data_IF_146719913729
#
_entry.id   IF_146719913729
#
_cell.length_a   1.000
_cell.length_b   1.000
_cell.length_c   1.000
_cell.angle_alpha   90.00
_cell.angle_beta   90.00
_cell.angle_gamma   90.00
#
_symmetry.space_group_name_H-M   'P 1'
#
loop_
_entity.id
_entity.type
_entity.pdbx_description
1 polymer ?
#
# COMPACT_ATOMS: atom_id res chain seq x y z
N UNK A 1 -84.32 33.06 -15.29
CA UNK A 1 -83.13 32.38 -14.55
C UNK A 1 -82.77 32.63 -13.56
N UNK A 2 -83.40 32.40 -12.44
CA UNK A 2 -83.25 33.10 -11.04
C UNK A 2 -81.79 33.52 -10.36
N UNK A 3 -82.05 34.27 -9.85
CA UNK A 3 -80.30 34.64 -9.20
C UNK A 3 -79.63 34.20 -7.94
N UNK A 4 -80.37 32.81 -8.04
CA UNK A 4 -79.20 31.98 -7.20
C UNK A 4 -78.36 30.60 -7.76
N UNK A 5 -78.79 30.64 -8.69
CA UNK A 5 -77.59 29.68 -9.91
C UNK A 5 -76.01 30.47 -9.72
N UNK A 6 -76.09 31.31 -9.83
CA UNK A 6 -74.36 32.62 -10.04
C UNK A 6 -73.96 32.33 -8.81
N UNK A 7 -74.51 32.00 -7.42
CA UNK A 7 -73.90 32.27 -6.45
C UNK A 7 -73.10 30.95 -5.66
N UNK A 8 -73.95 30.23 -6.41
CA UNK A 8 -73.54 28.44 -6.15
C UNK A 8 -71.60 28.33 -6.93
N UNK A 9 -71.54 28.60 -8.24
CA UNK A 9 -70.56 28.97 -8.82
C UNK A 9 -68.96 29.49 -8.40
N UNK A 10 -69.53 30.26 -7.24
CA UNK A 10 -68.32 31.40 -6.98
C UNK A 10 -67.80 31.25 -5.21
N UNK A 11 -68.92 29.94 -4.95
CA UNK A 11 -67.93 29.62 -3.35
C UNK A 11 -67.39 28.60 -3.71
N UNK A 12 -67.00 27.35 -5.15
CA UNK A 12 -66.54 26.22 -4.98
C UNK A 12 -65.12 26.70 -5.45
N UNK A 13 -64.75 27.65 -5.76
CA UNK A 13 -63.56 28.21 -6.73
C UNK A 13 -62.66 29.23 -5.75
N UNK A 14 -62.97 29.36 -4.28
CA UNK A 14 -62.62 29.66 -2.95
C UNK A 14 -61.96 29.48 -2.28
N UNK A 15 -62.23 27.82 -2.01
CA UNK A 15 -61.77 27.01 -1.03
C UNK A 15 -60.87 26.20 -1.66
N UNK A 16 -59.83 26.47 -2.48
CA UNK A 16 -58.73 25.94 -2.97
C UNK A 16 -57.66 26.56 -2.92
N UNK A 17 -57.05 27.52 -2.11
CA UNK A 17 -56.01 28.09 -2.31
C UNK A 17 -56.06 28.58 -0.54
N UNK A 18 -56.22 27.95 -0.13
CA UNK A 18 -55.80 28.17 1.64
C UNK A 18 -55.53 26.82 2.33
N UNK A 19 -54.24 25.75 1.42
CA UNK A 19 -53.69 24.64 2.49
C UNK A 19 -52.52 24.05 1.89
N UNK A 20 -51.69 25.08 1.72
CA UNK A 20 -49.99 24.71 1.38
C UNK A 20 -49.02 25.57 1.71
N UNK A 21 -49.25 25.77 2.96
CA UNK A 21 -48.10 26.64 3.76
C UNK A 21 -47.77 25.79 5.04
N UNK A 22 -47.38 24.29 4.07
CA UNK A 22 -46.22 23.09 4.89
C UNK A 22 -45.14 22.92 4.32
N UNK A 23 -44.35 23.44 3.78
CA UNK A 23 -42.75 23.56 3.13
C UNK A 23 -42.16 23.32 4.56
N UNK A 24 -41.80 21.73 4.96
CA UNK A 24 -41.24 21.18 5.99
C UNK A 24 -39.72 21.56 5.87
N UNK A 25 -39.27 22.60 6.69
CA UNK A 25 -37.40 22.96 6.55
C UNK A 25 -37.07 21.47 6.54
N UNK A 26 -36.53 21.74 4.88
CA UNK A 26 -35.87 20.79 4.73
C UNK A 26 -34.50 21.33 5.88
N UNK A 27 -34.12 20.19 6.77
CA UNK A 27 -33.50 19.73 7.27
C UNK A 27 -31.98 20.09 6.35
N UNK A 28 -30.89 20.92 6.15
CA UNK A 28 -30.21 20.84 5.36
C UNK A 28 -28.87 19.87 5.59
N UNK A 29 -28.82 18.78 5.13
CA UNK A 29 -28.49 17.52 5.12
C UNK A 29 -27.47 18.00 4.27
N UNK A 30 -26.37 17.03 4.50
CA UNK A 30 -25.29 17.45 3.45
C UNK A 30 -25.47 16.89 1.73
N UNK A 31 -26.29 16.70 1.26
CA UNK A 31 -26.88 15.66 0.53
C UNK A 31 -26.67 16.66 -0.71
N UNK A 32 -26.12 17.94 -1.08
CA UNK A 32 -26.22 18.38 -2.20
C UNK A 32 -24.89 18.74 -2.98
N UNK A 33 -23.98 18.19 -2.31
CA UNK A 33 -22.59 18.57 -2.66
C UNK A 33 -22.79 17.48 -3.96
N UNK A 34 -22.04 18.32 -5.18
CA UNK A 34 -22.12 17.42 -6.40
C UNK A 34 -21.00 16.09 -6.33
N UNK A 35 -21.11 15.00 -6.49
CA UNK A 35 -20.18 13.79 -6.78
C UNK A 35 -19.98 13.06 -7.88
N UNK A 36 -18.67 12.11 -7.90
CA UNK A 36 -18.48 11.31 -9.18
C UNK A 36 -18.09 10.20 -8.61
N UNK A 37 -18.30 9.00 -9.54
CA UNK A 37 -17.71 7.88 -9.53
C UNK A 37 -16.31 7.82 -9.94
N UNK A 38 -16.07 6.39 -8.61
CA UNK A 38 -14.43 6.31 -8.83
C UNK A 38 -14.85 4.54 -8.35
N UNK A 39 -13.72 4.05 -9.92
CA UNK A 39 -13.68 2.96 -9.28
C UNK A 39 -12.42 2.07 -8.42
N UNK A 40 -12.80 1.24 -7.83
CA UNK A 40 -11.67 1.03 -6.30
C UNK A 40 -10.61 0.08 -7.00
N UNK A 41 -10.18 -0.42 -6.15
CA UNK A 41 -8.94 -1.45 -6.44
C UNK A 41 -9.39 -2.97 -6.38
N UNK A 42 -10.64 -2.97 -5.50
CA UNK A 42 -11.56 -4.36 -5.47
C UNK A 42 -13.02 -4.24 -6.70
N UNK A 43 -13.02 -3.13 -7.70
CA UNK A 43 -13.69 -3.48 -8.61
C UNK A 43 -15.13 -2.77 -8.09
N UNK A 44 -15.38 -1.62 -6.87
CA UNK A 44 -16.60 -1.66 -6.82
C UNK A 44 -16.48 -0.07 -7.31
N UNK A 45 -17.84 0.57 -8.20
CA UNK A 45 -17.87 1.96 -8.16
C UNK A 45 -18.46 2.27 -6.89
N UNK A 46 -18.13 3.38 -6.73
CA UNK A 46 -17.91 4.37 -5.42
C UNK A 46 -18.21 6.04 -5.86
N UNK A 47 -19.06 6.44 -5.40
CA UNK A 47 -19.51 8.08 -5.76
C UNK A 47 -18.86 8.37 -4.46
N UNK A 48 -17.95 9.35 -4.41
CA UNK A 48 -16.78 10.40 -3.73
C UNK A 48 -17.56 11.81 -4.24
N UNK A 49 -17.61 12.42 -3.06
CA UNK A 49 -17.63 14.02 -3.56
C UNK A 49 -16.60 14.41 -4.39
N UNK A 50 -17.33 15.78 -5.33
CA UNK A 50 -16.70 15.90 -6.59
C UNK A 50 -15.42 16.48 -5.88
N UNK A 51 -15.31 17.26 -4.76
CA UNK A 51 -14.58 17.97 -4.15
C UNK A 51 -14.02 17.07 -2.63
N UNK A 52 -12.95 16.75 -2.43
CA UNK A 52 -12.37 16.04 -1.53
C UNK A 52 -11.37 17.11 -0.42
N UNK A 53 -11.42 17.46 1.08
CA UNK A 53 -10.64 17.94 1.13
C UNK A 53 -10.37 17.54 2.75
N UNK A 54 -10.78 16.41 3.03
CA UNK A 54 -10.72 15.83 4.32
C UNK A 54 -10.55 14.18 3.96
N UNK A 55 -9.30 13.42 4.30
CA UNK A 55 -9.52 12.21 3.88
C UNK A 55 -9.00 11.65 4.86
N UNK A 56 -10.04 10.39 5.78
CA UNK A 56 -9.23 9.44 6.49
C UNK A 56 -8.67 8.01 5.81
N UNK A 57 -7.82 8.29 6.24
CA UNK A 57 -6.83 7.04 5.68
C UNK A 57 -6.85 5.81 6.53
N UNK A 58 -6.68 4.62 6.38
CA UNK A 58 -6.83 3.37 6.69
C UNK A 58 -5.65 2.70 7.05
N UNK A 59 -4.41 3.40 6.66
CA UNK A 59 -2.88 2.92 7.16
C UNK A 59 -2.20 4.49 7.12
N UNK A 60 -1.12 4.68 7.97
CA UNK A 60 0.01 5.67 7.72
C UNK A 60 0.62 5.51 6.55
N UNK A 61 0.84 4.10 6.50
CA UNK A 61 1.79 3.85 5.09
C UNK A 61 1.47 4.25 3.97
N UNK A 62 0.13 4.93 4.05
CA UNK A 62 -0.39 5.54 2.83
C UNK A 62 0.65 6.78 2.53
N UNK A 63 1.28 7.36 3.59
CA UNK A 63 2.37 8.52 3.22
C UNK A 63 3.43 8.26 1.80
N UNK A 64 3.55 7.13 1.59
CA UNK A 64 4.43 6.29 0.49
C UNK A 64 3.76 7.04 -0.74
N UNK A 65 2.07 6.98 -0.51
CA UNK A 65 1.43 7.14 -2.07
C UNK A 65 1.28 8.55 -2.06
N UNK A 66 0.89 9.39 -0.91
CA UNK A 66 0.94 10.53 -0.83
C UNK A 66 2.42 11.65 -1.23
N UNK A 67 2.99 11.04 -0.58
CA UNK A 67 4.14 11.90 -0.88
C UNK A 67 4.81 11.87 -2.67
N UNK A 68 4.60 11.07 -3.59
CA UNK A 68 4.80 10.81 -4.61
C UNK A 68 3.74 11.77 -5.48
N UNK A 69 2.32 11.83 -4.99
CA UNK A 69 1.24 12.68 -5.76
C UNK A 69 1.70 14.51 -4.98
N UNK A 70 2.05 14.72 -3.73
CA UNK A 70 2.12 15.42 -3.73
C UNK A 70 3.51 15.70 -2.54
N UNK A 71 4.64 16.25 -2.98
CA UNK A 71 6.12 16.39 -2.37
C UNK A 71 6.03 17.76 -1.56
N UNK A 72 5.48 18.91 -2.14
CA UNK A 72 5.64 20.18 -1.11
C UNK A 72 4.53 20.01 0.13
N UNK A 73 3.49 18.91 0.21
CA UNK A 73 2.77 18.87 1.52
C UNK A 73 2.23 17.29 1.47
N UNK A 74 3.35 16.33 1.56
CA UNK A 74 2.83 14.78 1.08
C UNK A 74 1.46 14.45 2.23
N UNK A 75 1.15 15.35 3.35
CA UNK A 75 -0.34 15.08 4.41
C UNK A 75 -1.39 15.71 3.84
N UNK A 76 -1.23 16.48 2.92
CA UNK A 76 -2.39 17.38 2.15
C UNK A 76 -3.57 16.52 2.56
N UNK A 77 -4.96 16.77 2.90
CA UNK A 77 -5.89 16.98 3.15
C UNK A 77 -6.22 15.73 4.12
N UNK A 78 -5.24 14.99 4.68
CA UNK A 78 -5.21 14.14 5.65
C UNK A 78 -5.50 14.67 7.15
N UNK A 79 -6.68 13.67 7.61
CA UNK A 79 -7.52 14.55 8.64
C UNK A 79 -6.80 13.52 10.05
N UNK A 80 -7.01 12.17 9.66
CA UNK A 80 -6.84 11.18 10.65
C UNK A 80 -6.09 10.21 9.90
N UNK A 81 -5.79 9.31 10.69
CA UNK A 81 -5.16 8.12 10.05
C UNK A 81 -4.25 7.07 11.37
N UNK A 82 -4.31 5.59 11.62
CA UNK A 82 -3.18 4.57 12.27
C UNK A 82 -2.09 5.33 12.48
N UNK A 83 -1.30 4.89 13.37
CA UNK A 83 0.38 4.72 13.52
C UNK A 83 1.04 3.85 13.02
N UNK A 84 0.79 2.83 11.92
CA UNK A 84 1.07 1.56 11.53
C UNK A 84 2.54 1.57 10.62
N UNK A 85 3.09 3.42 10.31
CA UNK A 85 4.40 3.24 9.60
C UNK A 85 5.15 3.36 10.71
N UNK A 86 4.41 5.00 12.06
CA UNK A 86 5.30 4.22 13.10
C UNK A 86 5.85 3.26 13.83
N UNK A 87 5.12 2.18 13.58
CA UNK A 87 5.30 1.35 13.99
C UNK A 87 6.27 0.06 14.02
N UNK A 88 6.28 0.13 12.58
CA UNK A 88 7.01 -0.49 11.94
C UNK A 88 7.99 -0.06 11.00
N UNK A 89 7.91 1.29 10.78
CA UNK A 89 8.85 2.09 9.89
C UNK A 89 8.84 3.46 9.99
N UNK A 90 9.87 3.61 11.45
CA UNK A 90 10.23 5.06 11.94
C UNK A 90 11.23 5.95 11.61
N UNK A 91 12.31 5.53 10.60
CA UNK A 91 13.10 5.61 10.63
C UNK A 91 12.98 6.59 9.24
N UNK A 92 11.47 6.21 8.20
CA UNK A 92 10.65 6.88 7.11
C UNK A 92 9.56 8.22 7.68
N UNK A 93 8.97 7.71 8.89
CA UNK A 93 8.27 8.59 9.74
C UNK A 93 8.91 9.69 10.01
N UNK A 94 9.95 9.90 10.99
CA UNK A 94 11.27 10.34 11.41
C UNK A 94 11.53 11.44 10.61
N UNK A 95 12.01 10.92 8.99
CA UNK A 95 12.60 12.14 7.92
C UNK A 95 11.05 12.74 7.30
N UNK A 96 10.07 12.25 7.18
CA UNK A 96 8.87 13.06 6.84
C UNK A 96 8.76 13.80 7.68
N UNK A 97 8.67 14.02 9.21
CA UNK A 97 8.14 14.59 10.20
C UNK A 97 9.33 15.83 10.36
N UNK A 98 10.73 15.25 9.96
CA UNK A 98 11.84 16.63 10.11
C UNK A 98 11.59 17.41 8.93
N UNK A 99 11.11 17.07 7.86
CA UNK A 99 10.57 18.10 6.68
C UNK A 99 9.23 18.71 6.64
N UNK A 100 8.54 18.28 7.47
CA UNK A 100 6.92 18.36 7.63
C UNK A 100 6.62 18.45 9.21
N UNK A 101 6.95 18.83 9.81
CA UNK A 101 6.36 18.48 11.34
C UNK A 101 4.93 18.33 11.87
N UNK A 102 4.16 19.29 11.19
CA UNK A 102 2.62 19.03 10.92
C UNK A 102 2.11 17.47 10.76
N UNK A 103 3.19 16.70 10.31
CA UNK A 103 2.93 14.85 10.49
C UNK A 103 2.63 14.93 11.63
N UNK A 104 3.28 15.00 12.71
CA UNK A 104 2.71 14.56 14.14
C UNK A 104 1.65 15.36 14.79
N UNK A 105 1.16 16.13 14.01
CA UNK A 105 -0.01 17.05 14.69
C UNK A 105 -1.61 16.27 13.83
N UNK A 106 -1.47 14.87 13.19
CA UNK A 106 -2.53 14.74 12.72
C UNK A 106 -3.01 13.46 13.33
N UNK A 107 -4.48 13.41 13.69
CA UNK A 107 -4.84 12.63 14.49
C UNK A 107 -4.65 11.33 14.33
N UNK A 108 -4.82 10.40 15.63
CA UNK A 108 -4.94 9.34 15.29
C UNK A 108 -6.35 8.37 15.47
N UNK A 109 -6.23 7.73 15.28
CA UNK A 109 -7.58 6.63 14.80
C UNK A 109 -7.77 5.25 15.94
N UNK A 110 -6.11 4.82 15.94
CA UNK A 110 -6.17 3.27 15.90
C UNK A 110 -6.13 2.35 14.95
N UNK A 111 -5.82 0.98 15.35
CA UNK A 111 -5.28 0.38 14.09
C UNK A 111 -6.54 -0.58 13.89
N UNK A 112 -6.57 -0.85 12.10
CA UNK A 112 -7.63 -2.20 11.98
C UNK A 112 -7.43 -3.58 12.07
N UNK A 113 -5.92 -3.62 12.48
CA UNK A 113 -5.50 -5.06 11.89
C UNK A 113 -5.67 -6.04 13.77
N UNK A 114 -5.62 -4.89 14.28
CA UNK A 114 -5.57 -5.04 16.14
C UNK A 114 -7.20 -4.83 16.33
N UNK A 115 -8.12 -4.40 15.87
CA UNK A 115 -9.05 -4.49 16.74
C UNK A 115 -9.36 -2.94 17.15
N UNK A 116 -8.15 -1.59 17.53
CA UNK A 116 -8.30 -0.98 17.62
C UNK A 116 -9.13 0.76 17.40
N UNK A 117 -9.21 0.59 15.68
CA UNK A 117 -9.80 1.58 15.36
C UNK A 117 -10.88 2.08 15.34
N UNK A 118 -11.35 3.14 15.83
CA UNK A 118 -12.25 3.78 16.51
C UNK A 118 -13.14 4.45 15.62
N UNK A 119 -14.77 3.99 15.54
CA UNK A 119 -15.52 5.27 14.60
C UNK A 119 -15.90 5.76 15.09
N UNK A 120 -15.93 6.23 16.46
CA UNK A 120 -16.26 7.83 16.54
C UNK A 120 -15.31 8.78 16.31
N UNK A 121 -13.99 7.99 16.75
CA UNK A 121 -12.46 9.17 16.20
C UNK A 121 -12.58 9.95 14.94
N UNK A 122 -12.71 8.57 14.21
CA UNK A 122 -12.69 8.37 13.17
C UNK A 122 -14.44 9.08 12.25
N UNK A 123 -14.92 9.73 12.84
CA UNK A 123 -16.43 10.68 12.60
C UNK A 123 -16.45 11.80 13.04
N UNK A 124 -15.50 11.94 14.47
CA UNK A 124 -15.22 13.26 15.05
C UNK A 124 -14.03 13.67 13.90
N UNK A 125 -13.54 13.25 13.28
CA UNK A 125 -12.82 14.01 12.36
C UNK A 125 -13.38 14.46 10.99
N UNK A 126 -14.42 14.37 10.79
CA UNK A 126 -15.24 14.54 9.63
C UNK A 126 -14.65 14.32 8.08
N UNK A 127 -14.22 13.27 8.04
CA UNK A 127 -13.95 12.86 6.34
C UNK A 127 -14.84 12.96 5.49
N UNK A 128 -14.21 13.57 4.37
CA UNK A 128 -14.89 13.33 3.13
C UNK A 128 -15.08 11.53 2.70
N UNK A 129 -14.07 11.06 2.91
CA UNK A 129 -13.74 9.96 2.08
C UNK A 129 -12.65 9.18 2.59
N UNK A 130 -13.12 7.68 3.05
CA UNK A 130 -11.98 7.14 4.07
C UNK A 130 -11.89 5.96 2.58
N UNK A 131 -10.63 6.00 2.78
CA UNK A 131 -9.56 5.48 2.10
C UNK A 131 -8.82 4.12 2.98
N UNK A 132 -8.95 3.35 2.45
CA UNK A 132 -8.51 1.88 3.31
C UNK A 132 -7.67 0.95 2.23
N UNK A 133 -6.57 0.44 2.53
CA UNK A 133 -5.77 -0.68 1.70
C UNK A 133 -6.55 -1.93 1.21
N UNK A 134 -6.78 -2.53 0.65
CA UNK A 134 -7.24 -4.31 0.21
C UNK A 134 -6.97 -5.14 0.99
N UNK A 135 -6.06 -5.33 1.69
CA UNK A 135 -5.48 -6.17 2.58
C UNK A 135 -5.82 -6.22 3.83
N UNK A 136 -6.48 -5.27 4.14
CA UNK A 136 -7.35 -5.31 5.66
C UNK A 136 -9.06 -4.35 5.35
N UNK A 137 -9.36 -4.48 4.12
CA UNK A 137 -10.70 -3.75 4.14
C UNK A 137 -11.87 -4.90 4.81
N UNK A 138 -11.77 -6.32 4.66
CA UNK A 138 -12.69 -7.24 5.26
C UNK A 138 -12.63 -7.40 6.91
N UNK A 139 -11.33 -7.25 7.09
CA UNK A 139 -10.95 -6.79 8.58
C UNK A 139 -11.66 -5.52 9.03
N UNK A 140 -11.64 -4.08 8.36
CA UNK A 140 -12.52 -3.03 8.98
C UNK A 140 -13.49 -3.25 8.59
N UNK A 141 -14.45 -3.93 7.52
CA UNK A 141 -15.92 -4.39 7.33
C UNK A 141 -16.18 -5.09 8.66
N UNK A 142 -15.43 -6.23 8.91
CA UNK A 142 -16.37 -7.15 9.96
C UNK A 142 -16.01 -6.69 11.52
N UNK A 143 -15.56 -5.26 11.94
CA UNK A 143 -14.84 -4.57 12.90
C UNK A 143 -16.12 -2.90 12.89
N UNK A 144 -17.02 -3.33 11.56
CA UNK A 144 -18.39 -2.73 11.42
C UNK A 144 -17.59 -1.21 11.11
N UNK A 145 -16.49 -0.58 10.98
CA UNK A 145 -15.86 0.55 10.33
C UNK A 145 -16.25 0.63 9.23
N UNK A 146 -16.47 0.13 7.92
CA UNK A 146 -16.87 0.37 6.81
C UNK A 146 -18.65 0.97 7.11
N UNK A 147 -19.21 -0.41 7.06
CA UNK A 147 -20.87 0.08 7.51
C UNK A 147 -21.05 1.28 8.25
N UNK A 148 -20.47 1.78 9.03
CA UNK A 148 -20.62 2.80 10.57
C UNK A 148 -19.94 4.23 9.50
N UNK A 149 -19.26 4.13 9.04
CA UNK A 149 -19.13 5.36 7.95
C UNK A 149 -19.68 5.68 6.77
N UNK A 150 -20.45 4.31 5.95
CA UNK A 150 -21.10 4.18 5.52
C UNK A 150 -22.44 5.05 5.40
N UNK A 151 -23.07 4.53 6.83
CA UNK A 151 -24.60 4.88 7.08
C UNK A 151 -24.16 6.24 7.59
N UNK A 152 -23.22 6.99 8.13
CA UNK A 152 -22.88 8.37 8.30
C UNK A 152 -22.96 9.63 7.15
N UNK A 153 -22.58 8.63 5.94
CA UNK A 153 -22.59 9.34 4.37
C UNK A 153 -21.25 9.51 4.30
N UNK A 154 -19.99 8.86 4.83
CA UNK A 154 -18.66 8.94 4.24
C UNK A 154 -18.54 7.74 3.02
N UNK A 155 -18.26 7.40 1.91
CA UNK A 155 -17.80 6.55 1.17
C UNK A 155 -16.35 5.81 1.68
N UNK A 156 -16.33 4.91 1.23
CA UNK A 156 -15.07 3.85 1.73
C UNK A 156 -14.42 3.85 0.28
N UNK A 157 -13.30 3.83 -0.29
CA UNK A 157 -12.48 3.74 -1.27
C UNK A 157 -11.16 2.68 -1.17
N UNK A 158 -10.95 1.83 -1.73
CA UNK A 158 -9.74 0.71 -1.76
C UNK A 158 -8.70 1.20 -2.79
N UNK A 159 -7.76 1.24 -2.01
CA UNK A 159 -6.52 1.11 -2.81
C UNK A 159 -5.96 -0.26 -2.78
N UNK A 160 -4.72 -0.77 -3.61
CA UNK A 160 -4.63 -1.65 -3.16
C UNK A 160 -2.83 -1.90 -3.82
N UNK A 161 -1.71 -1.67 -2.73
CA UNK A 161 -0.53 -2.47 -3.28
C UNK A 161 0.22 -4.03 -2.75
N UNK A 162 -0.89 -4.44 -2.06
CA UNK A 162 -0.87 -5.93 -1.12
C UNK A 162 -0.66 -7.25 -1.72
N UNK A 163 -2.43 -7.12 -1.81
CA UNK A 163 -3.01 -8.14 -2.26
C UNK A 163 -2.62 -8.53 -3.96
N UNK A 164 -3.14 -7.68 -5.00
CA UNK A 164 -2.39 -7.88 -6.19
C UNK A 164 -1.68 -6.64 -6.65
N UNK A 165 -0.46 -6.54 -6.24
CA UNK A 165 0.06 -5.14 -6.75
C UNK A 165 0.85 -5.28 -8.42
N UNK A 166 0.05 -6.26 -9.28
CA UNK A 166 0.52 -5.92 -10.32
C UNK A 166 -0.47 -5.49 -11.32
N UNK A 167 -1.69 -5.78 -10.62
CA UNK A 167 -2.64 -5.45 -11.02
C UNK A 167 -3.10 -3.87 -10.62
N UNK A 168 -3.02 -3.63 -9.47
CA UNK A 168 -3.58 -2.93 -8.80
C UNK A 168 -3.00 -1.61 -9.00
N UNK A 169 -1.33 -1.41 -8.44
CA UNK A 169 -0.77 -0.30 -8.07
C UNK A 169 -1.45 0.55 -8.87
N UNK A 170 -1.02 0.45 -10.68
CA UNK A 170 -1.41 1.76 -11.07
C UNK A 170 -2.93 2.15 -11.27
N UNK A 171 -3.76 1.65 -10.89
CA UNK A 171 -5.07 1.63 -10.56
C UNK A 171 -5.51 2.58 -9.35
N UNK A 172 -4.49 2.26 -8.36
CA UNK A 172 -4.59 3.02 -6.72
C UNK A 172 -4.31 4.08 -7.04
N UNK A 173 -2.76 4.44 -7.39
CA UNK A 173 -2.29 5.86 -7.46
C UNK A 173 -3.13 6.34 -8.42
N UNK A 174 -3.94 6.03 -9.56
CA UNK A 174 -4.55 7.17 -9.83
C UNK A 174 -5.92 7.55 -9.54
N UNK A 175 -6.72 6.21 -8.61
CA UNK A 175 -7.38 7.00 -7.75
C UNK A 175 -7.18 7.77 -6.59
N UNK A 176 -5.82 7.52 -6.27
CA UNK A 176 -5.83 8.26 -5.00
C UNK A 176 -4.97 10.21 -5.54
N UNK A 177 -4.84 10.06 -6.87
CA UNK A 177 -4.65 11.35 -7.71
C UNK A 177 -5.51 11.82 -7.75
N UNK A 178 -6.74 11.67 -8.53
CA UNK A 178 -8.49 11.91 -8.16
C UNK A 178 -8.90 12.28 -7.12
N UNK A 179 -8.52 12.01 -5.74
CA UNK A 179 -8.97 12.54 -4.61
C UNK A 179 -8.37 13.05 -4.02
N UNK A 180 -7.23 13.23 -4.48
CA UNK A 180 -5.88 14.36 -4.08
C UNK A 180 -6.11 15.84 -4.74
N UNK A 181 -6.65 15.48 -6.36
CA UNK A 181 -6.72 16.82 -7.04
C UNK A 181 -5.19 16.87 -7.71
N UNK A 182 -4.59 15.69 -7.75
CA UNK A 182 -2.90 15.61 -7.92
C UNK A 182 -2.97 14.78 -9.31
N UNK A 183 -3.72 14.64 -9.98
CA UNK A 183 -4.09 13.42 -11.40
C UNK A 183 -2.85 14.10 -12.24
N UNK A 184 -2.05 15.12 -12.29
CA UNK A 184 -0.77 15.21 -13.39
C UNK A 184 0.09 14.63 -12.40
N UNK A 185 0.55 14.55 -11.32
CA UNK A 185 1.16 14.37 -10.41
C UNK A 185 1.25 12.24 -10.62
N UNK A 186 -0.05 12.06 -10.36
CA UNK A 186 -0.07 10.64 -10.98
C UNK A 186 0.10 9.91 -11.96
N UNK A 187 -0.06 10.59 -13.04
CA UNK A 187 -0.30 10.14 -13.82
C UNK A 187 1.72 10.31 -14.71
N UNK A 188 2.67 11.36 -13.96
CA UNK A 188 3.43 11.38 -14.06
C UNK A 188 4.36 10.24 -13.68
N UNK A 189 3.89 10.23 -12.36
CA UNK A 189 4.17 8.93 -11.45
C UNK A 189 3.92 7.37 -12.55
N UNK A 190 2.67 7.14 -12.65
CA UNK A 190 2.19 5.99 -13.74
C UNK A 190 3.22 5.72 -14.41
N UNK A 191 3.63 6.82 -15.24
CA UNK A 191 4.15 6.63 -16.57
C UNK A 191 5.94 6.48 -16.10
N UNK A 192 6.39 6.94 -15.19
CA UNK A 192 7.74 6.02 -14.67
C UNK A 192 7.39 4.89 -14.18
N UNK A 193 6.65 4.32 -13.20
CA UNK A 193 6.28 3.20 -12.86
C UNK A 193 6.50 2.39 -14.00
N UNK A 194 5.39 2.64 -14.74
CA UNK A 194 5.28 1.83 -16.33
C UNK A 194 6.50 1.49 -16.94
N UNK A 195 7.02 2.70 -17.23
CA UNK A 195 8.71 2.48 -17.75
C UNK A 195 9.81 1.65 -17.11
N UNK A 196 9.57 1.44 -16.00
CA UNK A 196 10.32 0.53 -15.08
C UNK A 196 10.11 -0.53 -14.99
N UNK A 197 8.66 -0.91 -14.89
CA UNK A 197 8.63 -2.55 -15.06
C UNK A 197 8.56 -3.17 -16.61
N UNK A 198 7.92 -1.80 -17.69
CA UNK A 198 7.96 -2.85 -18.77
C UNK A 198 9.57 -2.72 -19.10
N UNK A 199 10.70 -2.04 -18.53
CA UNK A 199 11.93 -2.29 -19.19
C UNK A 199 12.13 -3.69 -18.80
N UNK A 200 11.82 -4.32 -17.41
CA UNK A 200 12.22 -5.33 -16.87
C UNK A 200 11.00 -6.71 -18.04
N UNK A 201 9.82 -6.62 -18.20
CA UNK A 201 9.01 -7.36 -18.59
C UNK A 201 9.50 -7.58 -20.32
N UNK A 202 9.67 -7.01 -20.72
CA UNK A 202 10.33 -6.35 -22.21
C UNK A 202 12.09 -7.19 -22.35
N UNK A 203 12.53 -7.14 -21.78
CA UNK A 203 13.79 -7.84 -21.73
C UNK A 203 13.71 -9.70 -21.29
N UNK A 204 13.07 -9.26 -20.53
CA UNK A 204 12.78 -10.63 -20.04
C UNK A 204 12.04 -11.63 -21.70
N UNK A 205 10.81 -10.84 -21.84
CA UNK A 205 10.13 -11.66 -23.52
C UNK A 205 11.07 -11.65 -24.25
N UNK A 206 11.96 -10.72 -24.29
CA UNK A 206 13.06 -10.41 -25.76
C UNK A 206 13.60 -11.91 -25.54
N UNK A 207 14.48 -12.25 -24.43
CA UNK A 207 15.31 -12.84 -24.15
C UNK A 207 14.88 -14.29 -24.28
N UNK A 208 13.46 -14.41 -23.93
CA UNK A 208 12.76 -15.44 -23.65
C UNK A 208 13.60 -16.31 -22.29
N UNK A 209 13.57 -15.27 -21.73
CA UNK A 209 13.87 -15.51 -20.59
C UNK A 209 13.13 -17.11 -19.44
N UNK A 210 13.70 -18.10 -18.91
CA UNK A 210 13.16 -19.23 -18.26
C UNK A 210 13.20 -18.74 -16.89
N UNK A 211 11.90 -18.67 -16.59
CA UNK A 211 11.67 -18.64 -15.42
C UNK A 211 12.40 -19.30 -13.72
N UNK A 212 13.52 -18.60 -12.80
CA UNK A 212 14.91 -18.36 -12.09
C UNK A 212 13.79 -19.31 -10.51
N UNK A 213 14.16 -20.36 -10.18
CA UNK A 213 13.56 -21.02 -8.87
C UNK A 213 13.90 -20.38 -8.27
N UNK A 214 12.72 -19.37 -6.96
CA UNK A 214 13.33 -18.64 -6.20
C UNK A 214 12.43 -18.74 -5.05
N UNK A 215 13.08 -18.65 -3.88
CA UNK A 215 12.35 -18.91 -2.56
C UNK A 215 12.42 -17.27 -1.88
N UNK A 216 10.92 -16.69 -1.51
CA UNK A 216 10.98 -15.39 -1.32
C UNK A 216 10.64 -15.71 0.42
N UNK A 217 11.81 -15.02 0.91
CA UNK A 217 11.77 -15.37 2.47
C UNK A 217 11.64 -13.96 3.20
N UNK A 218 10.12 -14.38 3.54
CA UNK A 218 9.44 -12.71 4.27
C UNK A 218 10.02 -12.75 5.88
N UNK A 219 10.81 -11.88 5.68
CA UNK A 219 10.83 -11.33 7.15
C UNK A 219 11.68 -11.63 8.23
N UNK A 220 12.75 -12.69 8.00
CA UNK A 220 13.25 -13.69 8.82
C UNK A 220 13.73 -12.58 9.93
N UNK A 221 13.27 -13.46 11.17
CA UNK A 221 13.85 -12.90 12.62
C UNK A 221 12.49 -12.07 12.75
N UNK A 222 11.62 -11.18 12.14
CA UNK A 222 10.23 -11.00 12.59
C UNK A 222 9.41 -11.93 12.53
N UNK A 223 9.31 -12.88 11.40
CA UNK A 223 8.91 -14.93 11.46
C UNK A 223 9.64 -15.12 11.89
N UNK A 224 9.59 -16.74 12.58
CA UNK A 224 10.12 -17.21 12.76
C UNK A 224 10.40 -18.45 10.94
N UNK A 225 11.37 -18.87 10.22
CA UNK A 225 11.96 -19.55 9.22
C UNK A 225 10.62 -20.64 9.14
N UNK A 226 10.13 -20.76 8.05
CA UNK A 226 10.43 -19.66 6.89
C UNK A 226 9.32 -19.35 6.14
N UNK A 227 9.00 -18.15 7.05
CA UNK A 227 7.44 -17.67 5.89
C UNK A 227 7.96 -17.17 4.95
N UNK A 228 6.80 -16.73 4.06
CA UNK A 228 6.62 -16.77 2.86
C UNK A 228 5.24 -16.23 2.11
N UNK A 229 5.22 -15.41 1.28
CA UNK A 229 4.07 -15.30 0.53
C UNK A 229 3.95 -15.98 -0.82
N UNK A 230 2.77 -16.77 -1.22
CA UNK A 230 2.81 -17.28 -2.58
C UNK A 230 1.17 -16.27 -2.82
N UNK A 231 1.11 -16.74 -4.44
CA UNK A 231 0.14 -16.53 -5.57
C UNK A 231 -0.05 -15.13 -5.32
N UNK A 232 0.16 -14.25 -4.35
CA UNK A 232 -0.18 -13.14 -4.20
C UNK A 232 1.09 -12.14 -3.25
N UNK A 233 0.80 -10.20 -2.91
CA UNK A 233 2.20 -9.47 -2.73
C UNK A 233 3.71 -10.18 -3.36
N UNK A 234 4.29 -9.31 -2.87
CA UNK A 234 5.96 -9.94 -3.91
C UNK A 234 5.96 -11.26 -4.13
N UNK A 235 5.39 -12.74 -3.90
CA UNK A 235 5.57 -13.48 -4.93
C UNK A 235 4.96 -12.98 -6.04
N UNK A 236 3.79 -12.33 -6.24
CA UNK A 236 3.32 -12.12 -7.89
C UNK A 236 4.75 -11.29 -8.40
N UNK A 237 5.45 -10.65 -7.55
CA UNK A 237 6.74 -9.54 -8.13
C UNK A 237 7.48 -10.68 -8.17
N UNK A 238 7.90 -11.66 -7.95
CA UNK A 238 8.78 -12.52 -8.06
C UNK A 238 8.55 -13.50 -9.97
N UNK A 239 7.20 -13.23 -9.65
CA UNK A 239 6.72 -13.93 -11.00
C UNK A 239 7.02 -13.17 -12.37
N UNK A 240 6.62 -11.66 -12.00
CA UNK A 240 6.62 -10.66 -12.98
C UNK A 240 7.90 -10.27 -13.35
N UNK A 241 9.20 -10.42 -12.50
CA UNK A 241 10.82 -10.80 -13.21
C UNK A 241 11.30 -11.69 -13.40
N UNK A 242 10.53 -12.43 -13.42
CA UNK A 242 11.23 -13.68 -13.91
C UNK A 242 11.55 -14.88 -14.00
N UNK A 243 11.11 -14.85 -11.88
CA UNK A 243 11.00 -16.07 -11.25
C UNK A 243 9.82 -16.94 -11.14
N UNK A 244 10.34 -18.51 -10.50
CA UNK A 244 9.21 -18.97 -10.34
C UNK A 244 9.32 -19.37 -8.92
N UNK A 245 8.04 -18.90 -8.16
CA UNK A 245 7.94 -18.64 -6.41
C UNK A 245 7.72 -20.04 -6.09
N UNK A 246 8.95 -20.67 -5.72
CA UNK A 246 8.37 -21.87 -4.98
C UNK A 246 7.86 -22.26 -3.60
N UNK A 247 7.94 -21.11 -3.08
CA UNK A 247 6.24 -20.46 -2.17
C UNK A 247 5.19 -20.83 -2.62
N UNK A 248 4.55 -20.68 -3.96
CA UNK A 248 3.77 -21.19 -4.74
C UNK A 248 2.73 -22.31 -4.57
N UNK A 249 3.82 -23.26 -4.28
CA UNK A 249 3.41 -24.91 -4.52
C UNK A 249 3.50 -25.77 -3.17
N UNK A 250 4.28 -25.19 -2.49
CA UNK A 250 4.52 -25.56 -0.81
C UNK A 250 3.51 -24.98 0.26
N UNK A 251 2.76 -24.08 -0.11
CA UNK A 251 1.44 -23.73 0.47
C UNK A 251 0.33 -23.17 -0.08
N UNK A 252 -0.82 -23.48 0.54
CA UNK A 252 -1.95 -23.13 -0.58
C UNK A 252 -2.63 -21.67 0.07
N UNK A 253 -2.51 -20.92 1.44
CA UNK A 253 -2.64 -19.34 1.54
C UNK A 253 -1.90 -18.70 0.71
N UNK A 254 -2.47 -17.80 0.71
CA UNK A 254 -2.11 -16.33 0.33
C UNK A 254 -0.52 -15.65 1.21
N UNK A 255 -0.25 -16.43 2.38
CA UNK A 255 1.17 -16.24 2.92
C UNK A 255 0.81 -17.34 4.18
N UNK A 256 2.29 -17.65 4.54
CA UNK A 256 2.27 -18.90 5.88
C UNK A 256 4.03 -18.92 5.68
N UNK A 257 4.16 -20.33 5.87
CA UNK A 257 5.47 -20.90 6.87
C UNK A 257 5.58 -22.48 5.97
N UNK A 258 6.90 -22.20 5.61
CA UNK A 258 7.76 -23.60 5.51
C UNK A 258 8.59 -23.91 6.40
N UNK A 259 8.63 -25.41 6.74
CA UNK A 259 10.00 -26.04 7.22
C UNK A 259 11.30 -25.41 6.53
N UNK A 260 12.38 -25.32 7.37
CA UNK A 260 13.80 -24.82 6.58
C UNK A 260 14.17 -25.98 6.20
N UNK A 261 13.88 -27.44 6.25
CA UNK A 261 13.95 -28.31 5.80
C UNK A 261 13.13 -28.70 4.55
N UNK A 262 12.38 -28.01 4.77
CA UNK A 262 11.21 -28.71 2.80
C UNK A 262 11.92 -27.24 2.39
N UNK A 263 12.19 -26.11 2.21
CA UNK A 263 12.72 -24.98 1.90
C UNK A 263 14.44 -25.53 1.28
N UNK A 264 14.92 -26.26 1.87
CA UNK A 264 16.37 -26.54 1.35
C UNK A 264 16.13 -27.96 0.64
N UNK A 265 15.37 -28.95 0.83
CA UNK A 265 15.00 -30.08 0.07
C UNK A 265 14.49 -29.48 -1.65
N UNK A 266 13.80 -28.35 -1.66
CA UNK A 266 13.48 -27.41 -3.03
C UNK A 266 14.92 -27.16 -3.41
N UNK A 267 16.06 -26.58 -2.47
CA UNK A 267 16.86 -26.24 -3.24
C UNK A 267 16.92 -25.14 -4.27
N UNK A 268 16.51 -24.09 -3.86
CA UNK A 268 16.19 -22.90 -4.80
C UNK A 268 17.20 -22.38 -5.45
N UNK A 269 17.29 -21.72 -6.78
CA UNK A 269 17.94 -20.91 -7.16
C UNK A 269 18.69 -20.04 -7.44
N UNK A 270 17.74 -19.09 -6.42
CA UNK A 270 17.89 -17.99 -5.61
C UNK A 270 17.02 -17.76 -4.46
N UNK A 271 17.30 -17.40 -3.53
CA UNK A 271 16.97 -16.52 -2.18
C UNK A 271 16.79 -15.46 -2.07
N UNK A 272 15.41 -14.78 -1.89
CA UNK A 272 15.27 -13.42 -1.91
C UNK A 272 14.53 -13.05 -0.14
N UNK A 273 15.43 -12.59 0.67
CA UNK A 273 14.99 -11.94 1.93
C UNK A 273 14.20 -11.02 1.71
N UNK A 274 13.34 -10.53 2.41
CA UNK A 274 12.59 -9.16 2.94
C UNK A 274 13.31 -8.78 4.45
N UNK A 275 13.54 -7.50 4.44
CA UNK A 275 14.25 -6.82 5.60
C UNK A 275 13.89 -5.47 5.93
N UNK A 276 13.87 -4.97 7.32
CA UNK A 276 13.48 -3.36 7.74
C UNK A 276 13.79 -3.12 8.68
N UNK A 277 14.31 -2.03 9.02
CA UNK A 277 14.30 -1.58 10.33
C UNK A 277 13.69 -1.64 11.99
N UNK A 278 13.45 -3.04 12.14
CA UNK A 278 12.68 -3.17 13.60
C UNK A 278 12.82 -3.22 14.85
N UNK A 279 14.10 -2.56 14.80
CA UNK A 279 14.55 -2.63 15.98
C UNK A 279 14.19 -1.45 16.97
N UNK A 280 13.35 0.04 16.50
CA UNK A 280 12.57 0.77 16.81
C UNK A 280 10.82 0.15 17.23
N UNK A 281 10.61 -0.63 16.63
CA UNK A 281 9.45 -1.22 16.69
C UNK A 281 8.62 -1.19 17.62
N UNK A 282 7.41 -1.45 17.77
CA UNK A 282 6.65 -2.33 19.09
C UNK A 282 6.91 -3.68 18.98
N UNK A 283 7.06 -4.28 17.96
CA UNK A 283 6.84 -5.58 17.48
C UNK A 283 8.68 -6.29 17.97
N UNK A 284 8.87 -7.05 19.08
CA UNK A 284 10.51 -7.24 19.32
C UNK A 284 11.04 -8.11 18.53
N UNK A 285 11.99 -7.64 17.33
CA UNK A 285 12.90 -8.55 17.11
C UNK A 285 13.46 -9.30 17.40
N UNK A 286 13.96 -10.52 16.97
CA UNK A 286 15.41 -11.52 17.61
C UNK A 286 16.90 -11.15 17.35
N UNK A 287 17.39 -10.43 18.20
CA UNK A 287 18.52 -9.61 17.83
C UNK A 287 19.60 -10.35 16.51
N UNK A 288 20.28 -10.04 15.68
CA UNK A 288 20.57 -10.70 14.69
C UNK A 288 20.11 -11.69 13.97
N UNK A 289 18.85 -11.69 13.93
CA UNK A 289 17.97 -13.04 13.29
C UNK A 289 17.25 -12.31 11.97
N UNK A 290 17.41 -10.53 11.66
CA UNK A 290 16.44 -10.15 10.70
C UNK A 290 17.85 -9.23 10.29
N UNK A 291 17.07 -8.84 8.78
CA UNK A 291 17.96 -7.77 7.94
C UNK A 291 17.62 -6.43 8.43
N UNK A 292 18.12 -5.22 8.22
CA UNK A 292 17.85 -4.25 8.72
C UNK A 292 18.26 -3.56 7.54
N UNK A 293 16.98 -3.21 7.23
CA UNK A 293 17.25 -2.46 5.89
C UNK A 293 16.26 -0.85 5.90
N UNK A 294 16.30 0.06 4.77
CA UNK A 294 15.91 1.93 5.08
C UNK A 294 17.04 2.55 5.50
N UNK A 295 16.38 3.58 5.62
CA UNK A 295 17.07 5.03 5.33
C UNK A 295 18.06 5.55 6.38
N UNK A 296 18.61 4.80 7.46
CA UNK A 296 19.85 4.73 8.21
C UNK A 296 20.94 3.46 8.29
N UNK A 297 20.81 2.66 7.37
CA UNK A 297 21.37 1.49 7.28
C UNK A 297 23.14 1.12 6.38
N UNK A 298 23.75 1.05 7.14
CA UNK A 298 24.91 1.07 6.59
C UNK A 298 25.06 -0.01 5.42
N UNK A 299 25.23 -0.08 3.63
CA UNK A 299 25.75 -1.36 2.95
C UNK A 299 26.22 -2.49 3.77
N UNK A 300 27.17 -2.28 4.23
CA UNK A 300 28.39 -3.13 4.87
C UNK A 300 27.39 -4.03 5.84
N UNK A 301 27.03 -3.80 6.96
CA UNK A 301 26.47 -3.40 8.04
C UNK A 301 25.22 -4.64 7.09
N UNK A 302 24.59 -4.23 6.55
CA UNK A 302 22.78 -4.99 6.03
C UNK A 302 24.22 -6.35 4.72
N UNK A 303 25.17 -6.60 4.28
CA UNK A 303 25.75 -7.37 3.74
C UNK A 303 26.15 -8.75 5.35
N UNK A 304 26.63 -8.33 6.37
CA UNK A 304 26.84 -8.60 7.29
C UNK A 304 25.49 -9.51 8.30
N UNK A 305 24.74 -8.78 8.39
CA UNK A 305 23.43 -8.73 8.82
C UNK A 305 22.50 -10.15 8.10
N UNK A 306 22.68 -10.00 6.95
CA UNK A 306 22.24 -10.91 5.90
C UNK A 306 23.42 -12.42 6.25
N UNK A 307 24.14 -12.28 6.48
CA UNK A 307 25.15 -13.10 6.55
C UNK A 307 24.84 -14.03 8.19
N UNK A 308 24.77 -13.47 8.53
CA UNK A 308 24.52 -13.92 10.15
C UNK A 308 22.95 -14.64 10.30
N UNK A 309 21.73 -13.78 9.59
CA UNK A 309 20.58 -14.80 9.46
C UNK A 309 20.40 -16.27 8.64
N UNK A 310 21.72 -16.06 7.62
CA UNK A 310 21.56 -17.51 6.89
C UNK A 310 22.02 -18.55 7.55
N UNK A 311 23.03 -18.24 8.71
CA UNK A 311 24.24 -19.31 9.12
C UNK A 311 23.05 -19.29 10.51
N UNK A 312 22.06 -18.71 11.24
CA UNK A 312 21.28 -19.21 11.93
C UNK A 312 20.09 -19.75 11.42
N UNK A 313 20.21 -20.61 10.25
CA UNK A 313 19.64 -21.55 9.70
C UNK A 313 20.37 -22.56 9.23
N UNK A 314 20.78 -23.82 9.87
CA UNK A 314 21.43 -24.57 9.48
C UNK A 314 21.04 -24.99 7.93
N UNK A 315 19.59 -25.59 7.75
CA UNK A 315 18.99 -26.26 6.46
C UNK A 315 19.12 -25.68 5.63
N UNK A 316 18.74 -23.96 5.53
CA UNK A 316 18.60 -22.96 4.57
C UNK A 316 20.07 -22.56 4.21
N UNK A 317 21.71 -22.64 4.91
CA UNK A 317 22.68 -22.21 5.08
C UNK A 317 23.28 -23.73 3.22
N UNK A 318 22.77 -24.30 3.40
CA UNK A 318 23.08 -25.99 2.56
C UNK A 318 22.91 -25.59 1.40
N UNK A 319 21.85 -24.81 1.36
CA UNK A 319 21.35 -24.87 -0.13
C UNK A 319 22.43 -24.20 -1.56
N UNK A 320 22.00 -24.22 -2.39
CA UNK A 320 23.03 -24.04 -4.03
C UNK A 320 22.83 -22.56 -3.31
N UNK A 321 22.00 -21.56 -3.43
CA UNK A 321 21.18 -20.43 -3.32
C UNK A 321 22.85 -19.94 -2.58
N UNK A 322 22.60 -20.33 -1.57
CA UNK A 322 23.65 -19.73 -0.37
C UNK A 322 25.21 -19.95 -0.63
N UNK A 323 25.59 -20.99 -0.96
CA UNK A 323 27.10 -21.63 -0.77
C UNK A 323 26.80 -20.42 -2.37
N UNK A 324 26.21 -20.43 -3.79
CA UNK A 324 27.11 -19.68 -4.90
C UNK A 324 26.57 -18.16 -4.68
N UNK A 325 26.41 -17.87 -3.48
CA UNK A 325 25.92 -16.33 -3.29
C UNK A 325 25.15 -15.62 -4.02
N UNK A 326 23.76 -16.21 -4.12
CA UNK A 326 22.46 -16.00 -4.57
C UNK A 326 21.91 -15.60 -3.91
N UNK A 327 21.89 -15.31 -2.59
CA UNK A 327 21.09 -14.63 -2.01
C UNK A 327 21.04 -13.29 -1.42
N UNK A 328 19.69 -12.61 -1.50
CA UNK A 328 19.41 -11.36 -1.44
C UNK A 328 18.83 -10.68 -0.17
N UNK A 329 18.34 -9.87 -0.16
CA UNK A 329 17.76 -8.70 0.93
C UNK A 329 17.26 -7.91 0.46
N UNK A 330 16.18 -7.64 0.30
CA UNK A 330 15.10 -6.28 -0.16
C UNK A 330 14.65 -5.43 1.02
N UNK A 331 14.20 -4.43 0.75
CA UNK A 331 13.39 -3.42 1.66
C UNK A 331 12.23 -4.37 2.40
N UNK A 332 11.39 -4.27 3.15
CA UNK A 332 10.54 -4.95 3.33
C UNK A 332 9.01 -4.10 2.87
N UNK A 333 8.99 -3.38 3.00
CA UNK A 333 8.04 -2.34 2.74
C UNK A 333 7.64 -2.10 1.53
N UNK A 334 8.59 -2.55 0.79
CA UNK A 334 7.92 -2.62 -1.03
C UNK A 334 6.46 -3.56 -1.64
N UNK A 335 6.39 -4.43 -0.21
CA UNK A 335 5.28 -5.34 -0.09
C UNK A 335 3.83 -4.51 -0.05
N UNK A 336 3.91 -3.60 0.66
CA UNK A 336 2.65 -2.57 0.79
C UNK A 336 2.63 -0.89 0.41
N UNK A 337 3.55 -0.73 -1.14
CA UNK A 337 3.82 0.81 -1.42
C UNK A 337 3.62 1.01 -2.74
N UNK A 338 3.76 1.84 -3.30
CA UNK A 338 3.74 2.16 -4.81
C UNK A 338 5.28 1.92 -5.37
N UNK A 339 6.25 2.14 -4.40
CA UNK A 339 7.47 2.06 -5.03
C UNK A 339 7.88 0.17 -4.87
N UNK A 340 7.08 -0.40 -5.26
CA UNK A 340 7.02 -1.59 -5.75
C UNK A 340 7.81 -2.22 -6.89
N UNK A 341 7.97 -1.53 -7.78
CA UNK A 341 8.90 -1.40 -8.98
C UNK A 341 10.03 -1.44 -8.93
N UNK A 342 10.77 -0.87 -7.70
CA UNK A 342 11.83 -1.08 -7.19
C UNK A 342 12.15 -2.67 -7.29
N UNK A 343 11.46 -3.49 -6.52
CA UNK A 343 11.58 -4.52 -6.38
C UNK A 343 11.31 -5.19 -7.25
N UNK A 344 10.96 -5.49 -8.37
CA UNK A 344 10.79 -5.70 -9.67
C UNK A 344 12.15 -6.19 -10.06
N UNK A 345 12.86 -4.21 -10.35
CA UNK A 345 13.96 -4.48 -10.80
C UNK A 345 14.83 -4.90 -9.96
N UNK A 346 15.02 -5.07 -8.89
CA UNK A 346 16.26 -6.05 -8.20
C UNK A 346 15.96 -7.65 -8.05
N UNK A 347 14.64 -8.05 -8.17
CA UNK A 347 14.29 -9.23 -8.38
C UNK A 347 15.09 -9.29 -9.45
N UNK A 348 14.62 -9.08 -10.88
CA UNK A 348 15.16 -9.28 -12.07
C UNK A 348 16.61 -9.52 -12.20
N UNK A 349 16.96 -8.54 -11.43
CA UNK A 349 19.00 -8.47 -11.13
C UNK A 349 19.22 -9.93 -10.61
N UNK A 350 18.41 -10.07 -9.49
CA UNK A 350 19.10 -11.42 -8.60
C UNK A 350 18.44 -12.65 -9.57
N UNK A 351 17.56 -12.76 -10.18
CA UNK A 351 17.04 -13.89 -11.09
C UNK A 351 17.83 -14.16 -12.34
N UNK A 352 18.27 -12.77 -12.75
CA UNK A 352 18.60 -12.85 -14.11
C UNK A 352 19.73 -12.20 -14.60
N UNK A 353 21.12 -12.09 -13.69
CA UNK A 353 21.92 -10.66 -13.70
C UNK A 353 22.38 -10.51 -14.76
N UNK A 354 22.52 -11.29 -15.84
CA UNK A 354 23.09 -11.28 -17.48
C UNK A 354 22.50 -10.23 -18.35
N UNK A 355 21.23 -10.58 -17.82
CA UNK A 355 20.03 -9.49 -18.68
C UNK A 355 19.81 -7.90 -17.54
N UNK A 356 20.33 -8.02 -16.62
CA UNK A 356 20.61 -6.79 -15.58
C UNK A 356 21.36 -5.96 -15.01
N UNK A 357 22.80 -6.27 -16.13
CA UNK A 357 23.56 -5.83 -14.86
C UNK A 357 23.62 -4.37 -14.69
N UNK A 358 22.98 -3.52 -15.72
CA UNK A 358 22.85 -2.51 -15.81
C UNK A 358 21.97 -1.64 -14.82
N UNK A 359 21.36 -2.64 -14.21
CA UNK A 359 20.02 -2.06 -12.89
C UNK A 359 21.38 -2.01 -11.71
N UNK A 360 21.51 -1.15 -10.92
CA UNK A 360 21.90 -0.24 -9.92
C UNK A 360 21.04 -0.45 -8.75
N UNK A 361 20.85 -0.75 -8.17
CA UNK A 361 19.48 -0.90 -7.27
C UNK A 361 20.04 0.27 -5.92
N UNK A 362 20.95 1.08 -5.89
CA UNK A 362 21.18 2.27 -4.67
C UNK A 362 20.82 3.64 -6.07
N UNK A 363 20.99 3.52 -7.26
CA UNK A 363 20.75 4.13 -8.31
C UNK A 363 19.58 4.59 -8.35
N UNK A 364 18.47 3.30 -8.57
CA UNK A 364 17.59 3.60 -8.87
C UNK A 364 16.71 3.87 -7.94
N UNK A 365 16.77 4.00 -6.18
CA UNK A 365 16.31 4.62 -4.98
C UNK A 365 16.64 5.75 -5.34
N UNK A 366 17.71 6.49 -5.83
CA UNK A 366 17.98 7.82 -5.77
C UNK A 366 17.34 8.18 -7.11
N UNK A 367 17.15 7.80 -8.23
CA UNK A 367 16.06 8.79 -9.20
C UNK A 367 14.58 8.67 -8.31
N UNK A 368 14.77 7.51 -7.70
CA UNK A 368 12.91 7.71 -7.22
C UNK A 368 12.86 9.02 -6.14
N UNK A 369 13.82 9.09 -5.66
CA UNK A 369 13.73 10.12 -4.41
C UNK A 369 13.88 11.85 -4.96
N UNK A 370 14.95 12.00 -6.00
CA UNK A 370 14.82 12.77 -6.52
C UNK A 370 13.70 13.40 -7.19
N UNK A 371 12.82 12.40 -7.53
CA UNK A 371 12.40 13.25 -8.96
C UNK A 371 10.82 13.09 -8.26
N UNK A 372 10.61 12.34 -7.31
CA UNK A 372 9.00 12.43 -6.74
C UNK A 372 9.22 12.39 -5.35
N UNK A 373 9.97 12.34 -4.37
CA UNK A 373 9.91 12.11 -2.96
C UNK A 373 10.68 14.00 -2.25
N UNK A 374 10.23 14.06 -1.04
CA UNK A 374 10.69 15.02 -0.40
C UNK A 374 11.90 14.96 -0.06
N UNK A 375 12.13 13.88 0.68
CA UNK A 375 13.43 13.17 1.60
C UNK A 375 14.27 12.26 0.52
N UNK A 376 15.52 12.71 1.18
CA UNK A 376 16.44 12.18 0.37
C UNK A 376 16.81 10.63 0.70
N UNK A 377 17.34 9.97 -0.63
CA UNK A 377 17.35 8.43 -0.45
C UNK A 377 19.09 8.25 0.16
N UNK A 378 18.98 8.25 1.39
CA UNK A 378 19.65 7.76 2.41
C UNK A 378 19.81 5.80 2.28
N UNK A 379 21.24 5.53 3.00
CA UNK A 379 20.66 4.05 3.76
C UNK A 379 20.74 3.30 2.39
N UNK A 380 20.49 1.87 2.79
CA UNK A 380 20.54 0.54 2.11
C UNK A 380 19.37 0.22 1.87
N UNK A 381 18.17 -0.33 0.93
CA UNK A 381 17.14 -0.88 0.33
C UNK A 381 17.61 -2.36 -0.43
N UNK A 382 19.05 -2.70 -0.50
CA UNK A 382 18.68 -3.92 -1.03
C UNK A 382 20.10 -4.35 -0.33
N UNK A 383 20.97 -5.86 -0.52
CA UNK A 383 21.67 -6.18 -0.16
C UNK A 383 22.12 -7.67 -0.68
N UNK A 384 23.09 -8.04 -0.82
CA UNK A 384 23.40 -9.86 -1.20
C UNK A 384 24.53 -9.96 -0.59
N UNK A 385 24.65 -11.63 -0.38
CA UNK A 385 25.69 -12.45 -0.01
C UNK A 385 27.07 -12.22 -0.87
N UNK A 386 28.14 -11.53 -0.07
CA UNK A 386 29.65 -11.51 -0.79
C UNK A 386 30.03 -12.51 -0.73
#
# INVERSE_FOLDING_TARGET
MSLRALIAALVVLAVLFLSACSGSESNGGKDNQPTRTVVDAIGREVKVPQKVDRILMGGQKMLYTTAILNKENPTDKIVAWPEDLKENDKATLDRYAQQFPQVKDIATTGEIYNNTMSLEQALESRPDVFVVNAGVFDAAKDAGLIDGLEKAGVPTVTVDYFVDPVKNTVPSIRMMGQLMGREKEAEKFIDYYQKKVNMVTGRLEKAKAKPTSTFLWRAPGYFDCCSTFAKSNLAQIVELAGGENIGNNMINAKQGQVSPEALAAKNPDVIIATGADWDQGKTPVKPGAYVPLGYNEAPEKAAEDLRKVVEKQPAVRETDAVKNKRTFATWHHFYDSPYNFLAVEMFAKAMHPDLFQDVDPAKEVRELHEQFLPIEATGTFWTGLQ
#
